data_IF_583261523895
#
_entry.id   IF_583261523895
#
_cell.length_a   1.000
_cell.length_b   1.000
_cell.length_c   1.000
_cell.angle_alpha   90.00
_cell.angle_beta   90.00
_cell.angle_gamma   90.00
#
_symmetry.space_group_name_H-M   'P 1'
#
loop_
_entity.id
_entity.type
_entity.pdbx_description
1 polymer ?
#
# COMPACT_ATOMS: atom_id res chain seq x y z
N UNK A 1 -7.83 -0.27 24.03
CA UNK A 1 -7.18 -0.19 22.69
C UNK A 1 -6.75 -1.46 22.74
N UNK A 2 -7.41 -2.50 21.31
CA UNK A 2 -6.96 -3.59 21.29
C UNK A 2 -5.86 -3.35 20.31
N UNK A 3 -4.53 -3.88 20.97
CA UNK A 3 -3.27 -4.16 19.84
C UNK A 3 -3.82 -4.95 18.95
N UNK A 4 -3.43 -4.71 17.69
CA UNK A 4 -3.84 -5.52 16.30
C UNK A 4 -2.68 -5.70 15.68
N UNK A 5 -1.69 -6.92 16.56
CA UNK A 5 -0.78 -7.34 15.96
C UNK A 5 -0.36 -7.90 14.14
N UNK A 6 0.58 -6.95 13.80
CA UNK A 6 0.28 -6.91 12.22
C UNK A 6 0.98 -8.17 11.62
N UNK A 7 1.12 -8.97 12.48
CA UNK A 7 2.18 -10.22 12.09
C UNK A 7 1.61 -11.26 12.62
N UNK A 8 0.69 -11.75 12.30
CA UNK A 8 -0.39 -12.73 11.78
C UNK A 8 -0.22 -13.18 10.59
N UNK A 9 -0.21 -14.31 10.57
CA UNK A 9 -0.19 -15.16 9.03
C UNK A 9 -1.75 -15.14 8.98
N UNK A 10 -2.66 -14.91 8.07
CA UNK A 10 -3.92 -15.30 7.84
C UNK A 10 -4.09 -16.93 7.66
N UNK A 11 -4.98 -17.07 8.93
CA UNK A 11 -5.62 -18.24 8.56
C UNK A 11 -7.18 -18.28 8.60
N UNK A 12 -7.57 -19.25 7.36
CA UNK A 12 -8.29 -19.95 6.87
C UNK A 12 -9.91 -19.22 7.25
N UNK A 13 -10.17 -18.77 6.14
CA UNK A 13 -11.88 -18.49 5.64
C UNK A 13 -11.89 -18.92 4.08
N UNK A 14 -12.92 -19.98 3.94
CA UNK A 14 -13.43 -20.96 3.11
C UNK A 14 -14.79 -19.82 2.80
N UNK A 15 -14.26 -18.87 2.12
CA UNK A 15 -16.37 -18.35 1.41
C UNK A 15 -15.46 -18.38 0.03
N UNK A 16 -16.44 -19.30 -0.33
CA UNK A 16 -17.09 -19.76 -1.67
C UNK A 16 -17.99 -18.94 -2.63
N UNK A 17 -17.34 -17.24 -3.01
CA UNK A 17 -17.97 -16.90 -3.71
C UNK A 17 -18.45 -17.48 -4.96
N UNK A 18 -19.05 -17.85 -5.17
CA UNK A 18 -19.73 -18.52 -6.46
C UNK A 18 -20.09 -17.48 -7.85
N UNK A 19 -19.16 -16.64 -8.97
CA UNK A 19 -19.53 -15.70 -9.30
C UNK A 19 -19.96 -15.79 -11.12
N UNK A 20 -20.80 -15.87 -11.40
CA UNK A 20 -21.18 -16.33 -12.53
C UNK A 20 -20.64 -16.33 -13.65
N UNK A 21 -19.92 -17.16 -14.59
CA UNK A 21 -19.39 -17.00 -16.12
C UNK A 21 -20.34 -16.69 -16.96
N UNK A 22 -20.65 -15.52 -17.37
CA UNK A 22 -21.17 -15.06 -18.59
C UNK A 22 -20.51 -15.18 -20.12
N UNK A 23 -21.46 -16.50 -20.44
CA UNK A 23 -21.12 -17.18 -22.01
C UNK A 23 -21.79 -15.95 -22.55
N UNK A 24 -21.24 -15.37 -23.94
CA UNK A 24 -21.31 -14.71 -25.01
C UNK A 24 -20.59 -15.10 -26.11
N UNK A 25 -21.73 -16.78 -26.86
CA UNK A 25 -20.44 -16.93 -27.87
C UNK A 25 -20.94 -16.02 -29.30
N UNK A 26 -20.14 -15.78 -29.95
CA UNK A 26 -20.20 -15.25 -31.22
C UNK A 26 -19.22 -16.24 -32.43
N UNK A 27 -19.96 -17.05 -33.09
CA UNK A 27 -19.16 -17.49 -34.37
C UNK A 27 -19.20 -16.89 -35.02
N UNK A 28 -18.14 -16.90 -36.19
CA UNK A 28 -17.85 -17.19 -37.58
C UNK A 28 -16.80 -17.62 -38.05
N UNK A 29 -16.85 -18.31 -39.08
CA UNK A 29 -16.43 -19.00 -39.88
C UNK A 29 -15.29 -18.80 -40.37
N UNK A 30 -14.43 -18.57 -41.08
CA UNK A 30 -14.04 -18.59 -42.53
C UNK A 30 -12.44 -19.69 -43.09
N UNK A 31 -12.26 -19.68 -43.48
CA UNK A 31 -11.61 -21.15 -44.71
C UNK A 31 -9.81 -20.54 -44.75
N UNK A 32 -9.00 -21.30 -44.14
CA UNK A 32 -7.35 -21.65 -44.91
C UNK A 32 -7.25 -20.49 -45.77
N UNK A 33 -5.94 -19.94 -45.31
CA UNK A 33 -4.92 -19.07 -46.47
C UNK A 33 -3.65 -19.64 -45.53
N UNK A 34 -2.66 -20.52 -46.82
CA UNK A 34 -1.47 -20.86 -47.07
C UNK A 34 -0.10 -19.80 -46.62
N UNK A 35 0.64 -19.87 -45.40
CA UNK A 35 1.71 -18.90 -45.65
C UNK A 35 2.82 -19.97 -44.53
N UNK A 36 3.57 -20.33 -45.59
CA UNK A 36 4.86 -20.74 -45.34
C UNK A 36 6.21 -19.94 -44.88
N UNK A 37 6.38 -20.31 -43.83
CA UNK A 37 7.87 -19.64 -42.48
C UNK A 37 8.17 -20.22 -41.34
N UNK A 38 9.57 -20.49 -41.14
CA UNK A 38 9.95 -21.06 -40.25
C UNK A 38 9.30 -21.76 -38.79
N UNK A 39 8.71 -22.72 -39.49
CA UNK A 39 7.92 -23.21 -37.72
C UNK A 39 7.65 -22.69 -36.83
N UNK A 40 6.80 -21.78 -36.40
CA UNK A 40 6.49 -21.45 -35.23
C UNK A 40 5.51 -22.64 -35.02
N UNK A 41 5.14 -22.99 -34.05
CA UNK A 41 4.36 -23.91 -33.77
C UNK A 41 2.63 -23.04 -33.77
N UNK A 42 1.81 -23.55 -34.27
CA UNK A 42 0.50 -23.22 -34.20
C UNK A 42 -0.40 -23.06 -33.07
N UNK A 43 -0.53 -21.49 -32.54
CA UNK A 43 -1.03 -21.76 -30.78
C UNK A 43 -2.05 -22.83 -30.78
N UNK A 44 -1.68 -23.81 -29.88
CA UNK A 44 -3.02 -24.77 -29.39
C UNK A 44 -4.41 -24.30 -28.93
N UNK A 45 -5.33 -24.35 -29.84
CA UNK A 45 -6.40 -24.16 -29.36
C UNK A 45 -7.38 -25.28 -28.26
N UNK A 46 -7.50 -25.52 -27.39
CA UNK A 46 -8.35 -26.35 -26.59
C UNK A 46 -9.74 -26.22 -26.73
N UNK A 47 -10.20 -27.45 -26.75
CA UNK A 47 -11.63 -27.12 -26.58
C UNK A 47 -12.01 -27.37 -25.54
N UNK A 48 -13.26 -26.71 -24.89
CA UNK A 48 -13.92 -26.48 -23.60
C UNK A 48 -13.94 -27.46 -22.76
N UNK A 49 -14.15 -28.71 -23.31
CA UNK A 49 -14.28 -30.12 -22.16
C UNK A 49 -12.38 -30.01 -22.08
N UNK A 50 -11.46 -29.93 -22.73
CA UNK A 50 -10.42 -30.22 -22.61
C UNK A 50 -9.91 -29.06 -21.44
N UNK A 51 -10.70 -27.73 -21.77
CA UNK A 51 -10.33 -26.72 -20.44
C UNK A 51 -10.41 -26.99 -19.17
N UNK A 52 -11.77 -27.38 -18.89
CA UNK A 52 -12.60 -27.81 -17.52
C UNK A 52 -12.03 -28.75 -17.01
N UNK A 53 -11.77 -30.20 -17.75
CA UNK A 53 -10.66 -31.24 -17.02
C UNK A 53 -9.24 -30.74 -16.55
N UNK A 54 -8.85 -29.72 -17.55
CA UNK A 54 -7.23 -28.91 -16.75
C UNK A 54 -7.39 -28.42 -15.83
N UNK A 55 -8.28 -27.35 -15.68
CA UNK A 55 -9.33 -26.57 -14.50
C UNK A 55 -9.37 -27.49 -13.15
N UNK A 56 -10.17 -28.60 -13.51
CA UNK A 56 -10.72 -29.56 -12.55
C UNK A 56 -9.02 -30.63 -11.70
N UNK A 57 -8.49 -30.79 -12.61
CA UNK A 57 -7.09 -30.94 -12.07
C UNK A 57 -6.18 -29.95 -11.55
N UNK A 58 -5.49 -28.67 -12.51
CA UNK A 58 -5.23 -27.91 -11.48
C UNK A 58 -6.14 -27.69 -9.91
N UNK A 59 -7.13 -27.51 -9.81
CA UNK A 59 -7.79 -27.65 -8.22
C UNK A 59 -7.44 -28.31 -7.29
N UNK A 60 -7.04 -29.59 -7.70
CA UNK A 60 -6.81 -30.16 -7.06
C UNK A 60 -5.15 -30.43 -6.84
N UNK A 61 -4.29 -30.25 -7.71
CA UNK A 61 -3.00 -30.04 -7.67
C UNK A 61 -2.45 -28.91 -8.69
N UNK A 62 -1.94 -28.29 -8.38
CA UNK A 62 -1.03 -26.99 -8.64
C UNK A 62 -0.14 -27.16 -9.69
N UNK A 63 0.63 -28.47 -9.44
CA UNK A 63 1.83 -28.77 -9.83
C UNK A 63 1.30 -30.36 -10.74
N UNK A 64 1.64 -30.64 -11.37
CA UNK A 64 1.77 -32.17 -11.96
C UNK A 64 2.61 -32.50 -11.48
N UNK A 65 2.42 -33.93 -10.94
CA UNK A 65 3.72 -35.19 -11.39
C UNK A 65 3.78 -35.85 -12.43
N UNK A 66 5.18 -36.60 -12.98
CA UNK A 66 5.18 -36.86 -14.45
C UNK A 66 3.99 -38.08 -14.44
N UNK A 67 3.75 -38.71 -13.37
CA UNK A 67 2.67 -39.63 -14.05
C UNK A 67 1.18 -39.06 -13.99
N UNK A 68 1.13 -38.06 -13.04
CA UNK A 68 -0.37 -37.41 -13.56
C UNK A 68 -0.34 -36.59 -14.34
N UNK A 69 0.96 -35.82 -15.04
CA UNK A 69 0.87 -35.44 -16.35
C UNK A 69 0.46 -36.30 -17.34
N UNK A 70 1.13 -37.77 -17.47
CA UNK A 70 0.72 -38.68 -18.76
C UNK A 70 -0.41 -39.33 -18.52
N UNK A 71 -1.06 -39.66 -17.40
CA UNK A 71 -2.42 -40.13 -17.47
C UNK A 71 -3.09 -38.54 -18.01
N UNK A 72 -3.27 -37.77 -17.45
CA UNK A 72 -4.18 -36.28 -18.14
C UNK A 72 -3.71 -36.20 -19.43
N UNK A 73 -2.66 -36.42 -19.90
CA UNK A 73 -2.47 -36.09 -21.47
C UNK A 73 -3.12 -36.93 -22.22
N UNK A 74 -3.18 -38.21 -21.82
CA UNK A 74 -3.96 -39.44 -22.52
C UNK A 74 -5.37 -39.34 -22.28
N UNK A 75 -5.88 -38.76 -21.20
CA UNK A 75 -7.67 -38.61 -20.93
C UNK A 75 -7.55 -37.84 -21.67
N UNK A 76 -7.47 -36.21 -22.14
CA UNK A 76 -7.57 -35.57 -22.64
C UNK A 76 -6.66 -34.95 -24.36
N UNK A 77 -6.20 -36.57 -24.82
CA UNK A 77 -5.63 -36.98 -26.18
C UNK A 77 -4.97 -35.60 -26.61
N UNK A 78 -3.80 -35.38 -25.44
CA UNK A 78 -2.63 -34.26 -25.36
C UNK A 78 -1.72 -34.91 -25.52
N UNK A 79 -0.70 -34.52 -26.06
CA UNK A 79 1.06 -33.81 -26.06
C UNK A 79 1.10 -34.06 -24.40
N UNK A 80 2.23 -34.43 -23.53
CA UNK A 80 2.40 -34.05 -22.55
C UNK A 80 3.16 -32.66 -22.03
N UNK A 81 3.59 -32.41 -23.08
CA UNK A 81 4.39 -31.17 -23.29
C UNK A 81 2.95 -30.04 -23.06
N UNK A 82 1.90 -30.50 -23.69
CA UNK A 82 1.00 -29.54 -24.01
C UNK A 82 0.35 -28.95 -22.98
N UNK A 83 0.42 -30.29 -21.59
CA UNK A 83 -0.54 -29.97 -20.61
C UNK A 83 0.61 -29.72 -19.43
N UNK A 84 2.23 -29.75 -19.94
CA UNK A 84 2.82 -29.09 -19.15
C UNK A 84 2.89 -27.61 -18.77
N UNK A 85 2.89 -27.34 -20.14
CA UNK A 85 3.12 -25.58 -20.81
C UNK A 85 1.69 -25.42 -20.17
N UNK A 86 0.32 -25.49 -20.34
CA UNK A 86 -0.78 -24.87 -19.91
C UNK A 86 -0.85 -24.89 -18.63
N UNK A 87 -0.38 -26.12 -17.37
CA UNK A 87 0.07 -25.86 -15.92
C UNK A 87 0.56 -24.49 -15.92
N UNK A 88 2.50 -24.68 -16.03
CA UNK A 88 2.69 -23.32 -16.45
C UNK A 88 2.40 -21.68 -16.33
N UNK A 89 2.06 -21.83 -17.61
CA UNK A 89 0.80 -20.37 -18.05
C UNK A 89 -0.43 -20.26 -16.82
N UNK A 90 -0.91 -21.23 -16.44
CA UNK A 90 -1.96 -21.47 -15.26
C UNK A 90 -1.17 -20.32 -14.31
N UNK A 91 -0.30 -21.23 -13.35
CA UNK A 91 0.33 -20.67 -12.28
C UNK A 91 1.01 -18.80 -12.75
N UNK A 92 1.27 -19.50 -14.05
CA UNK A 92 2.45 -17.45 -13.95
C UNK A 92 0.77 -16.51 -13.71
N UNK A 93 -0.39 -16.64 -14.48
CA UNK A 93 -1.49 -15.96 -14.89
C UNK A 93 -1.94 -15.56 -13.22
N UNK A 94 -2.16 -17.52 -12.06
CA UNK A 94 -2.56 -17.07 -10.82
C UNK A 94 -1.27 -15.96 -10.07
N UNK A 95 -0.32 -15.99 -10.63
CA UNK A 95 0.60 -15.27 -9.55
C UNK A 95 0.82 -13.89 -9.95
N UNK A 96 0.58 -13.91 -11.47
CA UNK A 96 0.32 -12.17 -11.72
C UNK A 96 -1.06 -11.62 -11.29
N UNK A 97 -1.94 -11.96 -11.38
CA UNK A 97 -3.53 -11.53 -10.86
C UNK A 97 -3.31 -11.59 -8.85
N UNK A 98 -2.76 -12.19 -8.51
CA UNK A 98 -2.13 -12.32 -7.27
C UNK A 98 -1.52 -10.97 -6.62
N UNK A 99 -0.49 -10.92 -7.36
CA UNK A 99 0.78 -9.79 -7.47
C UNK A 99 -0.18 -8.47 -8.01
N UNK A 100 -0.76 -8.65 -9.02
CA UNK A 100 -1.98 -7.06 -9.07
C UNK A 100 -2.83 -6.57 -7.69
N UNK A 101 -3.51 -7.56 -7.52
CA UNK A 101 -4.28 -7.35 -6.35
C UNK A 101 -3.22 -6.83 -4.83
N UNK A 102 -2.23 -7.67 -4.35
CA UNK A 102 -1.07 -7.56 -3.71
C UNK A 102 -0.90 -5.87 -3.80
N UNK A 103 -0.43 -5.01 -5.23
CA UNK A 103 -0.33 -3.84 -5.19
C UNK A 103 -1.17 -2.54 -5.10
N UNK A 104 -2.40 -3.11 -5.66
CA UNK A 104 -3.18 -2.43 -5.07
C UNK A 104 -4.23 -2.76 -3.81
N UNK A 105 -3.37 -3.67 -3.17
CA UNK A 105 -3.73 -3.26 -1.38
C UNK A 105 -2.99 -1.99 -0.93
N UNK A 106 -1.71 -2.54 -1.65
CA UNK A 106 -0.40 -1.68 -1.02
C UNK A 106 -0.21 -0.37 -1.08
N UNK A 107 -1.18 0.00 -2.25
CA UNK A 107 -1.07 1.72 -2.76
C UNK A 107 -2.28 2.06 -2.33
N UNK A 108 -3.66 1.50 -1.52
CA UNK A 108 -4.80 1.71 -0.67
C UNK A 108 -3.85 2.07 0.76
N UNK A 109 -3.19 1.12 0.99
CA UNK A 109 -2.90 1.46 2.99
C UNK A 109 -1.77 2.58 2.37
N UNK A 110 -1.11 2.62 1.37
CA UNK A 110 0.17 4.00 0.75
C UNK A 110 -0.98 5.70 1.32
N UNK A 111 -1.84 5.38 0.77
CA UNK A 111 -2.72 6.21 0.44
C UNK A 111 -3.43 6.97 2.23
N UNK A 112 -3.61 6.17 2.60
CA UNK A 112 -4.53 5.66 4.19
C UNK A 112 -3.28 6.67 5.24
N UNK A 113 -2.42 5.89 4.72
CA UNK A 113 -1.05 6.20 5.54
C UNK A 113 -0.53 7.76 5.80
N UNK A 114 -0.47 7.73 4.59
CA UNK A 114 -0.53 9.34 3.89
C UNK A 114 -1.04 10.30 4.16
N UNK A 115 -2.48 10.26 4.15
CA UNK A 115 -3.59 10.98 4.83
C UNK A 115 -3.16 10.95 6.00
N UNK A 116 -3.72 9.41 7.05
CA UNK A 116 -3.27 10.07 8.24
C UNK A 116 -1.74 10.52 8.74
N UNK A 117 -0.71 10.71 8.29
CA UNK A 117 0.52 11.19 8.43
C UNK A 117 0.09 13.40 8.09
N UNK A 118 -0.45 13.26 7.16
CA UNK A 118 -1.08 14.67 6.89
C UNK A 118 -2.06 15.11 8.00
N UNK A 119 -2.66 14.30 8.65
CA UNK A 119 -3.86 14.64 9.84
C UNK A 119 -2.86 15.08 10.77
N UNK A 120 -2.26 14.20 11.44
CA UNK A 120 -1.26 14.48 12.74
C UNK A 120 -0.48 15.19 12.58
N UNK A 121 -0.11 15.79 11.30
CA UNK A 121 0.90 16.80 10.49
C UNK A 121 0.23 17.99 10.99
N UNK A 122 -0.66 18.04 10.42
CA UNK A 122 -1.83 19.74 10.80
C UNK A 122 -1.69 19.66 12.54
N UNK A 123 -2.61 18.64 13.24
CA UNK A 123 -2.51 19.15 14.55
C UNK A 123 -1.31 19.08 15.06
N UNK A 124 -0.53 18.97 14.92
CA UNK A 124 0.74 18.43 15.45
C UNK A 124 1.23 20.58 15.73
N UNK A 125 1.47 20.63 14.18
CA UNK A 125 1.53 22.06 14.03
C UNK A 125 0.14 22.75 14.71
N UNK A 126 -0.69 23.08 14.89
CA UNK A 126 -1.94 23.34 15.79
C UNK A 126 -1.31 23.47 17.19
N UNK A 127 -1.42 22.27 17.55
CA UNK A 127 -0.66 22.11 19.10
C UNK A 127 0.64 22.83 19.26
N UNK A 128 1.83 22.78 18.27
CA UNK A 128 2.39 23.66 18.69
C UNK A 128 2.45 25.28 18.33
N UNK A 129 1.56 26.07 17.62
CA UNK A 129 0.85 27.42 17.32
C UNK A 129 0.21 27.85 18.73
N UNK A 130 -0.51 26.63 19.53
CA UNK A 130 -0.98 27.06 20.59
C UNK A 130 0.00 27.05 21.65
N UNK A 131 0.75 26.14 21.79
CA UNK A 131 1.98 26.24 22.80
C UNK A 131 2.96 27.49 22.54
N UNK A 132 2.94 28.11 21.67
CA UNK A 132 4.04 29.51 21.27
C UNK A 132 3.45 30.86 21.77
N UNK A 133 1.83 30.73 21.62
CA UNK A 133 1.73 32.34 22.28
C UNK A 133 1.97 31.93 24.00
N UNK A 134 2.58 32.72 24.80
CA UNK A 134 2.77 32.17 26.21
C UNK A 134 1.20 33.10 26.80
N UNK A 135 1.05 31.99 27.89
CA UNK A 135 -0.24 32.79 28.59
C UNK A 135 -0.12 34.30 29.05
N UNK A 136 -0.99 35.00 28.28
CA UNK A 136 -0.48 36.40 28.97
C UNK A 136 -2.07 37.02 28.96
N UNK A 137 -1.86 37.80 30.76
CA UNK A 137 -2.76 38.03 31.19
C UNK A 137 -3.09 39.63 30.83
N UNK A 138 -4.05 40.23 30.65
CA UNK A 138 -4.12 41.74 30.86
C UNK A 138 -4.49 41.83 32.14
N UNK A 139 -3.22 42.70 32.61
CA UNK A 139 -3.27 43.33 34.10
C UNK A 139 -4.37 44.42 34.24
N UNK A 140 -5.42 44.32 35.36
CA UNK A 140 -6.23 45.65 35.58
C UNK A 140 -5.65 46.47 35.55
N UNK A 141 -4.59 46.95 36.01
CA UNK A 141 -4.28 48.09 36.48
C UNK A 141 -3.23 48.95 35.48
N UNK A 142 -3.03 48.25 34.66
CA UNK A 142 -1.92 49.02 33.60
C UNK A 142 -2.40 48.47 32.35
N UNK A 143 -3.25 47.67 31.99
CA UNK A 143 -4.20 47.21 30.73
C UNK A 143 -2.48 46.91 29.97
N UNK A 144 -1.65 46.47 30.35
CA UNK A 144 -0.45 45.75 29.91
C UNK A 144 -0.66 44.09 29.56
N UNK A 145 -0.39 43.21 28.49
CA UNK A 145 -0.17 41.98 28.29
C UNK A 145 1.18 41.28 29.46
N UNK A 146 0.92 40.68 30.60
CA UNK A 146 2.16 40.27 31.30
C UNK A 146 2.14 38.78 31.10
N UNK A 147 3.39 37.79 31.07
CA UNK A 147 3.55 36.49 30.57
C UNK A 147 2.91 35.89 32.33
N UNK A 148 2.02 35.21 31.86
CA UNK A 148 1.18 34.25 33.32
C UNK A 148 2.53 33.51 33.92
N UNK A 149 3.55 33.10 33.29
CA UNK A 149 4.80 32.35 34.27
C UNK A 149 6.03 33.41 34.95
N UNK A 150 5.09 34.87 34.57
CA UNK A 150 5.81 35.73 35.42
C UNK A 150 5.06 35.54 36.69
N UNK A 151 3.67 35.61 36.54
CA UNK A 151 2.78 35.41 37.86
C UNK A 151 2.61 34.44 39.09
N UNK A 152 3.55 35.07 40.16
CA UNK A 152 3.62 34.18 41.12
C UNK A 152 2.41 34.50 42.64
N UNK A 153 1.83 33.33 42.81
CA UNK A 153 0.87 33.49 43.76
C UNK A 153 1.61 33.26 45.67
N UNK A 154 1.30 34.58 46.41
CA UNK A 154 1.63 34.43 47.87
C UNK A 154 0.77 33.15 48.27
N UNK A 155 1.23 32.15 48.85
CA UNK A 155 0.72 31.26 49.44
C UNK A 155 0.11 31.47 50.73
N UNK A 156 0.53 32.80 51.56
CA UNK A 156 0.32 33.33 52.87
C UNK A 156 -0.51 34.20 52.97
N UNK A 157 -0.93 34.50 51.78
CA UNK A 157 -2.02 35.68 51.28
C UNK A 157 -3.01 35.79 50.27
N UNK A 158 -2.80 34.85 49.33
CA UNK A 158 -2.90 34.24 48.43
C UNK A 158 -3.14 35.35 47.08
N UNK A 159 -2.09 36.37 46.92
CA UNK A 159 -1.89 37.74 46.06
C UNK A 159 -0.98 37.19 45.32
N UNK A 160 -1.61 37.29 43.88
CA UNK A 160 -1.01 37.74 42.87
C UNK A 160 -0.13 38.41 42.81
N UNK A 161 1.14 37.61 42.51
CA UNK A 161 2.41 39.48 42.13
C UNK A 161 3.04 38.86 40.88
N UNK A 162 3.60 39.81 40.54
CA UNK A 162 4.00 39.77 39.20
C UNK A 162 5.77 39.97 39.69
N UNK A 163 6.75 38.86 39.13
CA UNK A 163 8.20 38.96 39.23
C UNK A 163 8.68 39.92 38.77
N UNK A 164 9.23 40.76 39.30
CA UNK A 164 9.93 42.58 38.42
C UNK A 164 11.22 42.35 38.26
N UNK A 165 11.86 40.87 38.08
CA UNK A 165 12.66 40.32 37.14
C UNK A 165 12.50 40.09 35.54
N UNK A 166 12.54 40.65 34.81
CA UNK A 166 12.92 40.61 33.33
C UNK A 166 14.35 39.60 32.99
N UNK A 167 14.68 39.10 32.61
CA UNK A 167 15.51 38.33 31.85
C UNK A 167 15.53 39.25 30.60
N UNK A 168 16.50 40.41 30.20
CA UNK A 168 16.50 40.52 29.08
C UNK A 168 16.49 40.23 27.96
N UNK A 169 15.33 40.13 26.76
CA UNK A 169 15.65 39.41 25.67
C UNK A 169 17.12 39.73 24.75
N UNK A 170 18.41 38.96 24.79
CA UNK A 170 19.17 38.94 24.16
C UNK A 170 18.79 38.98 22.60
N UNK A 171 18.90 40.12 21.35
CA UNK A 171 18.76 39.51 20.42
C UNK A 171 19.40 38.22 19.57
N UNK A 172 19.06 37.28 19.26
CA UNK A 172 19.56 36.22 18.81
C UNK A 172 20.01 36.78 17.21
N UNK A 173 21.42 36.92 17.53
CA UNK A 173 22.10 37.27 15.95
C UNK A 173 21.69 35.77 15.12
N UNK A 174 20.94 36.23 13.81
CA UNK A 174 20.92 35.29 12.68
C UNK A 174 22.39 34.85 12.21
N UNK A 175 22.26 33.41 12.54
CA UNK A 175 22.88 32.78 11.78
C UNK A 175 22.18 31.66 10.95
N UNK A 176 21.90 32.28 9.72
CA UNK A 176 21.63 31.05 8.41
C UNK A 176 22.15 29.92 8.32
N UNK A 177 21.86 28.56 8.48
CA UNK A 177 22.62 27.39 8.47
C UNK A 177 22.21 26.67 6.78
N UNK A 178 21.93 27.30 6.12
CA UNK A 178 21.07 26.87 4.58
C UNK A 178 22.04 27.83 3.75
N UNK A 179 23.26 27.53 3.31
CA UNK A 179 24.01 27.73 2.30
C UNK A 179 24.63 26.04 1.41
N UNK A 180 23.72 25.97 -0.10
CA UNK A 180 24.43 24.52 -0.65
C UNK A 180 25.42 25.07 -1.05
N UNK A 181 26.79 24.69 -0.57
CA UNK A 181 27.58 24.58 -1.47
C UNK A 181 27.39 23.63 -2.68
N UNK A 182 28.20 24.63 -3.59
CA UNK A 182 28.42 24.34 -5.63
C UNK A 182 29.37 23.51 -5.64
N UNK A 183 29.04 22.21 -6.13
CA UNK A 183 30.57 21.55 -6.29
C UNK A 183 31.22 22.00 -7.80
N UNK A 184 32.38 22.60 -7.54
CA UNK A 184 33.44 22.46 -8.80
C UNK A 184 33.51 21.82 -9.14
N UNK A 185 33.35 22.20 -10.48
CA UNK A 185 33.54 21.68 -11.64
C UNK A 185 34.99 20.94 -12.11
N UNK A 186 35.75 20.09 -11.92
CA UNK A 186 37.32 19.71 -12.57
C UNK A 186 37.19 17.97 -13.04
N UNK A 187 36.92 18.54 -14.44
CA UNK A 187 37.41 18.11 -15.88
C UNK A 187 37.46 18.13 -16.65
#
# INVERSE_FOLDING_TARGET
MRDLDMNQPASGGEEEEEFPMGSVEEDEEERGAVASGPHRPKKLRLSKEQSRLMEESFRLHHTLTPKQKEALAVKLNLRPRQVEVWFQNRRARTKLKQTELECEYLKRCFGSLTEENRRLQREVEELRAMRVAPPTVITPHTRQPLLASALTMCPRCERITAATGAPALRPAAAANPFHPRRPSAAF
#
